data_IF_488834594311
#
_entry.id   IF_488834594311
#
_cell.length_a   1.000
_cell.length_b   1.000
_cell.length_c   1.000
_cell.angle_alpha   90.00
_cell.angle_beta   90.00
_cell.angle_gamma   90.00
#
_symmetry.space_group_name_H-M   'P 1'
#
loop_
_entity.id
_entity.type
_entity.pdbx_description
1 polymer ?
#
# COMPACT_ATOMS: atom_id res chain seq x y z
N UNK A 1 3.30 11.81 -11.94
CA UNK A 1 4.53 11.83 -11.50
C UNK A 1 5.33 11.00 -12.06
N UNK A 2 6.69 11.42 -12.80
CA UNK A 2 7.99 10.14 -12.50
C UNK A 2 9.32 11.28 -12.35
N UNK A 3 9.66 10.03 -11.26
CA UNK A 3 10.45 10.58 -10.65
C UNK A 3 12.18 9.53 -10.68
N UNK A 4 13.24 9.88 -10.82
CA UNK A 4 14.36 9.20 -11.15
C UNK A 4 14.74 8.42 -9.79
N UNK A 5 15.38 7.89 -9.69
CA UNK A 5 16.14 6.95 -8.76
C UNK A 5 17.54 8.16 -8.16
N UNK A 6 17.76 8.32 -7.32
CA UNK A 6 18.91 9.11 -6.64
C UNK A 6 19.98 7.96 -5.75
N UNK A 7 21.27 8.26 -6.16
CA UNK A 7 22.21 7.45 -5.16
C UNK A 7 22.41 7.49 -3.87
N UNK A 8 22.39 6.88 -2.86
CA UNK A 8 21.99 7.21 -1.52
C UNK A 8 22.95 6.07 -0.85
N UNK A 9 24.53 6.82 -0.33
CA UNK A 9 25.21 6.03 -0.17
C UNK A 9 25.82 4.54 -1.26
N UNK A 10 25.45 3.33 -0.73
CA UNK A 10 25.73 2.53 -1.56
C UNK A 10 24.16 1.93 -2.42
N UNK A 11 23.07 2.45 -2.07
CA UNK A 11 21.51 2.06 -2.30
C UNK A 11 21.32 3.41 -3.32
N UNK A 12 19.95 2.81 -3.53
CA UNK A 12 19.05 3.73 -4.52
C UNK A 12 18.12 4.51 -3.81
N UNK A 13 17.63 5.66 -3.50
CA UNK A 13 16.44 6.34 -3.13
C UNK A 13 15.67 6.63 -4.17
N UNK A 14 14.25 6.64 -3.88
CA UNK A 14 13.13 7.68 -4.54
C UNK A 14 12.73 8.91 -3.78
N UNK A 15 12.86 9.97 -4.15
CA UNK A 15 12.60 11.24 -3.49
C UNK A 15 10.96 11.69 -3.79
N UNK A 16 10.20 11.86 -2.69
CA UNK A 16 9.01 11.91 -2.67
C UNK A 16 8.61 13.21 -1.82
N UNK A 17 7.73 14.31 -2.41
CA UNK A 17 7.69 15.37 -2.08
C UNK A 17 7.09 15.66 -0.85
N UNK A 18 7.24 16.43 0.31
CA UNK A 18 6.39 16.63 1.33
C UNK A 18 5.32 16.94 1.40
N UNK A 19 5.05 17.42 0.33
CA UNK A 19 3.38 17.58 0.22
C UNK A 19 2.43 16.71 -0.05
N UNK A 20 3.29 15.25 -0.72
CA UNK A 20 2.96 14.54 -1.15
C UNK A 20 2.47 13.22 -0.14
N UNK A 21 3.09 13.32 1.06
CA UNK A 21 3.07 12.60 1.95
C UNK A 21 2.10 12.96 2.84
N UNK A 22 2.21 14.66 3.22
CA UNK A 22 1.10 15.34 4.06
C UNK A 22 -0.54 15.05 3.38
N UNK A 23 -0.49 14.72 1.78
CA UNK A 23 -1.76 14.82 1.42
C UNK A 23 -2.27 13.66 1.72
N UNK A 24 -1.27 12.67 1.46
CA UNK A 24 -1.29 11.20 1.86
C UNK A 24 -1.97 10.57 3.47
N UNK A 25 -1.72 12.31 4.14
CA UNK A 25 -1.86 12.00 5.19
C UNK A 25 -1.17 10.91 6.74
N UNK A 26 0.10 10.44 6.09
CA UNK A 26 1.79 9.91 6.41
C UNK A 26 2.34 11.03 6.86
N UNK A 27 2.49 10.47 8.18
CA UNK A 27 3.88 11.37 9.02
C UNK A 27 5.10 11.59 8.30
N UNK A 28 5.95 12.17 8.53
CA UNK A 28 7.22 12.19 8.22
C UNK A 28 8.36 11.47 8.71
N UNK A 29 8.37 11.66 9.68
CA UNK A 29 9.06 11.13 10.51
C UNK A 29 8.50 9.35 11.11
N UNK A 30 7.48 8.78 10.92
CA UNK A 30 7.02 7.54 11.52
C UNK A 30 5.96 6.94 9.97
N UNK A 31 6.01 7.45 8.91
CA UNK A 31 5.37 6.72 7.78
C UNK A 31 5.99 5.40 7.02
N UNK A 32 5.46 3.91 7.02
CA UNK A 32 6.56 2.93 6.78
C UNK A 32 5.52 2.89 5.60
N UNK A 33 6.24 1.82 4.89
CA UNK A 33 6.08 1.86 3.41
C UNK A 33 6.72 0.29 2.92
N UNK A 34 5.50 -0.85 2.88
CA UNK A 34 5.85 -2.04 2.22
C UNK A 34 6.58 -2.33 0.99
N UNK A 35 7.15 -2.33 0.44
CA UNK A 35 7.91 -2.81 -0.78
C UNK A 35 7.56 -3.96 -1.37
N UNK A 36 6.84 -4.23 -2.73
CA UNK A 36 6.98 -5.32 -2.75
C UNK A 36 6.87 -5.43 -4.62
N UNK A 37 7.41 -6.76 -5.13
CA UNK A 37 7.74 -7.18 -6.25
C UNK A 37 6.31 -7.47 -7.31
N UNK A 38 5.84 -6.71 -7.74
CA UNK A 38 4.31 -7.50 -8.44
C UNK A 38 4.54 -8.59 -9.81
N UNK A 39 4.25 -9.39 -9.76
CA UNK A 39 4.30 -10.77 -10.45
C UNK A 39 4.55 -10.26 -11.84
N UNK A 40 4.04 -9.47 -12.47
CA UNK A 40 4.16 -8.82 -13.90
C UNK A 40 4.69 -7.99 -14.33
N UNK A 41 5.78 -7.93 -13.12
CA UNK A 41 7.20 -7.20 -13.22
C UNK A 41 6.59 -5.44 -12.76
N UNK A 42 7.41 -4.88 -11.92
CA UNK A 42 7.47 -3.79 -11.15
C UNK A 42 7.40 -3.98 -10.07
N UNK A 43 7.95 -2.63 -9.32
CA UNK A 43 7.97 -2.36 -7.77
C UNK A 43 6.50 -1.78 -7.36
N UNK A 44 6.25 -2.13 -6.46
CA UNK A 44 5.00 -1.15 -5.72
C UNK A 44 5.24 -1.31 -4.43
N UNK A 45 5.47 0.25 -4.01
CA UNK A 45 5.39 0.82 -2.93
C UNK A 45 4.34 1.22 -1.95
N UNK A 46 3.64 0.59 -1.17
CA UNK A 46 2.86 0.92 -0.25
C UNK A 46 3.05 1.61 1.20
N UNK A 47 2.02 2.54 1.41
CA UNK A 47 1.93 2.74 2.85
C UNK A 47 1.09 1.96 4.03
N UNK A 48 2.32 1.53 4.89
CA UNK A 48 1.22 0.59 5.88
C UNK A 48 0.63 1.81 6.76
N UNK A 49 -0.44 1.54 7.61
CA UNK A 49 -1.10 2.20 8.48
C UNK A 49 -1.24 1.47 9.61
N UNK A 50 -0.43 1.76 10.61
CA UNK A 50 -0.09 1.01 12.14
C UNK A 50 -1.46 0.73 12.88
N UNK A 51 -2.19 1.79 12.62
CA UNK A 51 -3.55 2.01 13.86
C UNK A 51 -4.49 0.99 13.80
N UNK A 52 -4.93 0.19 12.55
CA UNK A 52 -6.75 -0.48 12.44
C UNK A 52 -6.15 -1.77 11.19
N UNK A 53 -5.30 -2.57 10.70
CA UNK A 53 -5.27 -3.25 9.65
C UNK A 53 -6.40 -4.88 10.83
N UNK A 54 -5.42 -4.96 11.91
CA UNK A 54 -6.95 -6.28 12.86
C UNK A 54 -8.26 -5.64 12.98
N UNK A 55 -8.22 -4.65 12.85
CA UNK A 55 -10.13 -3.92 12.58
C UNK A 55 -10.75 -4.23 11.23
N UNK A 56 -9.73 -3.50 10.50
CA UNK A 56 -9.91 -3.33 9.09
C UNK A 56 -10.19 -4.71 8.28
N UNK A 57 -8.90 -5.88 8.72
CA UNK A 57 -9.38 -6.98 8.37
C UNK A 57 -10.65 -7.67 8.91
N UNK A 58 -11.08 -7.68 10.41
CA UNK A 58 -12.15 -8.21 10.81
C UNK A 58 -13.94 -7.97 9.77
N UNK A 59 -13.96 -6.15 9.82
CA UNK A 59 -14.62 -5.52 9.21
C UNK A 59 -14.51 -5.93 7.59
N UNK A 60 -14.16 -6.34 7.05
CA UNK A 60 -13.88 -6.68 5.62
C UNK A 60 -14.31 -8.24 5.43
N UNK A 61 -13.89 -9.20 6.38
CA UNK A 61 -14.11 -10.38 6.87
C UNK A 61 -15.46 -10.48 6.99
N UNK A 62 -15.93 -9.80 7.67
CA UNK A 62 -17.39 -9.60 7.66
C UNK A 62 -18.20 -9.82 6.54
N UNK A 63 -17.43 -8.17 5.89
CA UNK A 63 -18.25 -7.70 4.60
C UNK A 63 -18.34 -8.81 3.33
N UNK A 64 -17.41 -9.44 3.32
CA UNK A 64 -16.68 -11.00 2.34
C UNK A 64 -17.77 -12.03 2.85
N UNK A 65 -18.17 -12.51 4.23
CA UNK A 65 -18.91 -13.40 4.89
C UNK A 65 -20.02 -12.88 4.30
N UNK A 66 -21.00 -11.45 4.20
CA UNK A 66 -22.30 -11.08 3.85
C UNK A 66 -22.58 -11.39 2.74
N UNK A 67 -21.37 -11.27 1.85
CA UNK A 67 -21.65 -11.18 0.70
C UNK A 67 -20.83 -12.27 -0.34
N UNK A 68 -20.89 -13.39 0.36
CA UNK A 68 -20.00 -14.18 -0.13
C UNK A 68 -20.51 -15.21 -1.59
N UNK A 69 -22.15 -15.00 -1.38
CA UNK A 69 -22.50 -15.40 -3.27
C UNK A 69 -22.27 -14.67 -4.53
N UNK A 70 -22.03 -13.33 -4.18
CA UNK A 70 -21.79 -12.10 -4.52
C UNK A 70 -20.35 -12.39 -4.86
N UNK A 71 -19.08 -12.66 -4.19
CA UNK A 71 -17.93 -12.92 -4.01
C UNK A 71 -17.93 -14.66 -4.91
N UNK A 72 -17.98 -14.91 -4.54
CA UNK A 72 -17.99 -16.64 -5.36
C UNK A 72 -18.16 -16.98 -6.73
N UNK A 73 -19.31 -15.42 -7.36
CA UNK A 73 -19.67 -15.47 -8.53
C UNK A 73 -18.87 -14.66 -9.19
N UNK A 74 -17.52 -13.34 -8.45
CA UNK A 74 -16.99 -12.17 -9.05
C UNK A 74 -15.55 -13.73 -9.61
N UNK A 75 -14.98 -14.37 -8.50
CA UNK A 75 -14.54 -15.64 -8.57
C UNK A 75 -14.12 -16.26 -9.76
N UNK A 76 -15.52 -16.38 -10.31
CA UNK A 76 -15.39 -17.50 -11.25
C UNK A 76 -15.38 -17.61 -12.65
N UNK A 77 -14.85 -15.61 -12.42
CA UNK A 77 -14.48 -15.17 -14.07
C UNK A 77 -13.24 -15.01 -14.01
#
# INVERSE_FOLDING_TARGET
>A
MIKKLIRHGNSKALVIDKALLQAAGLDEDTALFQITIDPNGGLVIQSVKTDNDALKEKAFREVLEENDILMKRLAKR
#
